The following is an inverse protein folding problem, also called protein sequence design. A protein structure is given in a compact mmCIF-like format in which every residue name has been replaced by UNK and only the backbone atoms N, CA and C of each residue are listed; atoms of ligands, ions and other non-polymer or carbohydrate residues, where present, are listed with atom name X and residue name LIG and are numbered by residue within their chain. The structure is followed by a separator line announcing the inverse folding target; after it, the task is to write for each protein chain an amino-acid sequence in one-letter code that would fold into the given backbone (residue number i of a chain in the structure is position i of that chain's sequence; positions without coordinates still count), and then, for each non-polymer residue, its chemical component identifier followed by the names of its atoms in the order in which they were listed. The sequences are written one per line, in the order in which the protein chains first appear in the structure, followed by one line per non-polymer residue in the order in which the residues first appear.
data_IF_444115960819
#
_entry.id   IF_444115960819
#
_cell.length_a   1.000
_cell.length_b   1.000
_cell.length_c   1.000
_cell.angle_alpha   90.00
_cell.angle_beta   90.00
_cell.angle_gamma   90.00
#
_symmetry.space_group_name_H-M   'P 1'
#
loop_
_entity.id
_entity.type
_entity.pdbx_description
1 polymer ?
#
# COMPACT_ATOMS: atom_id res chain seq x y z
N UNK A 1 -54.12 -16.56 51.50
CA UNK A 1 -52.96 -16.93 49.86
C UNK A 1 -53.05 -16.24 49.38
N UNK A 2 -52.05 -15.06 49.55
CA UNK A 2 -52.02 -14.26 48.62
C UNK A 2 -50.65 -14.32 47.27
N UNK A 3 -51.23 -14.72 45.85
CA UNK A 3 -50.03 -15.32 44.91
C UNK A 3 -49.73 -14.10 44.30
N UNK A 4 -49.03 -13.13 44.34
CA UNK A 4 -48.10 -12.38 43.61
C UNK A 4 -47.63 -12.88 42.46
N UNK A 5 -47.97 -12.14 41.34
CA UNK A 5 -47.35 -12.41 39.93
C UNK A 5 -46.57 -11.88 39.66
N UNK A 6 -45.24 -11.71 39.55
CA UNK A 6 -44.26 -10.64 39.11
C UNK A 6 -43.97 -11.27 37.46
N UNK A 7 -44.50 -10.09 36.95
CA UNK A 7 -44.03 -9.68 35.26
C UNK A 7 -42.67 -9.70 35.05
N UNK A 8 -41.85 -9.91 34.57
CA UNK A 8 -40.44 -9.91 34.46
C UNK A 8 -40.72 -9.51 32.78
N UNK A 9 -40.62 -8.14 32.52
CA UNK A 9 -40.28 -7.70 31.41
C UNK A 9 -39.03 -7.72 30.81
N UNK A 10 -39.29 -8.49 29.82
CA UNK A 10 -37.61 -8.81 28.18
C UNK A 10 -37.54 -7.32 27.87
N UNK A 11 -36.63 -6.64 28.07
CA UNK A 11 -36.12 -5.71 27.28
C UNK A 11 -35.44 -5.97 26.42
N UNK A 12 -36.25 -6.16 24.92
CA UNK A 12 -35.53 -6.25 23.70
C UNK A 12 -34.70 -5.57 23.62
N UNK A 13 -33.58 -5.63 23.39
CA UNK A 13 -32.50 -4.77 22.75
C UNK A 13 -31.70 -4.77 21.34
N UNK A 14 -32.28 -4.01 20.96
CA UNK A 14 -32.12 -3.89 19.26
C UNK A 14 -30.79 -3.77 19.01
N UNK A 15 -30.28 -4.52 18.20
CA UNK A 15 -28.60 -4.42 18.26
C UNK A 15 -28.82 -3.47 17.00
N UNK A 16 -27.63 -2.52 16.78
CA UNK A 16 -27.11 -1.53 15.76
C UNK A 16 -27.40 -2.30 14.40
N UNK A 17 -28.20 -1.68 13.61
CA UNK A 17 -27.92 -2.30 12.34
C UNK A 17 -26.17 -1.79 11.59
N UNK A 18 -25.55 -2.40 11.10
CA UNK A 18 -24.53 -2.41 10.54
C UNK A 18 -24.11 -1.01 9.40
N UNK A 19 -24.17 -0.26 8.96
CA UNK A 19 -24.08 0.96 8.54
C UNK A 19 -23.01 0.17 7.04
N UNK A 20 -23.63 -0.53 6.01
CA UNK A 20 -22.77 -0.84 4.84
C UNK A 20 -22.19 0.56 4.28
N UNK A 21 -20.95 0.58 4.60
CA UNK A 21 -20.34 1.72 3.68
C UNK A 21 -20.72 1.37 2.47
N UNK A 22 -20.99 2.63 1.53
CA UNK A 22 -21.32 2.34 0.25
C UNK A 22 -20.12 1.90 -0.68
N UNK A 23 -20.27 1.54 -1.75
CA UNK A 23 -18.83 0.79 -2.11
C UNK A 23 -17.84 2.49 -2.70
N UNK A 24 -16.47 2.25 -2.97
CA UNK A 24 -16.22 3.59 -3.30
C UNK A 24 -16.23 3.54 -4.33
N UNK A 25 -16.28 4.88 -4.64
CA UNK A 25 -16.52 5.49 -6.26
C UNK A 25 -15.19 4.81 -7.19
N UNK A 26 -15.25 4.00 -8.26
CA UNK A 26 -14.39 3.99 -9.29
C UNK A 26 -13.75 4.72 -9.27
N UNK A 27 -12.13 4.66 -9.48
CA UNK A 27 -11.10 5.90 -10.35
C UNK A 27 -11.26 5.35 -11.68
N UNK A 28 -11.82 6.76 -11.75
CA UNK A 28 -11.56 7.39 -13.64
C UNK A 28 -10.15 7.67 -14.14
N UNK A 29 -9.49 6.52 -14.79
CA UNK A 29 -8.18 6.66 -15.18
C UNK A 29 -8.62 7.45 -16.20
N UNK A 30 -9.51 7.61 -17.26
CA UNK A 30 -8.95 7.91 -18.51
C UNK A 30 -9.32 9.64 -18.76
N UNK A 31 -9.80 10.25 -17.72
CA UNK A 31 -9.59 11.65 -17.56
C UNK A 31 -7.67 12.07 -17.28
N UNK A 32 -7.02 10.99 -17.01
CA UNK A 32 -5.67 11.05 -16.26
C UNK A 32 -4.85 11.19 -17.75
N UNK A 33 -3.60 12.22 -17.88
CA UNK A 33 -2.46 11.77 -18.63
C UNK A 33 -1.92 10.55 -18.36
N UNK A 34 -1.53 9.85 -20.07
CA UNK A 34 -0.83 9.10 -19.73
C UNK A 34 0.51 8.98 -19.52
N UNK A 35 1.43 8.57 -18.36
CA UNK A 35 2.80 8.07 -18.09
C UNK A 35 3.10 6.62 -18.67
N UNK A 36 2.53 6.39 -19.24
CA UNK A 36 2.90 4.80 -19.59
C UNK A 36 4.19 4.59 -20.27
N UNK A 37 3.73 5.39 -21.15
CA UNK A 37 5.29 5.85 -22.57
C UNK A 37 6.83 6.42 -21.95
N UNK A 38 6.54 7.36 -21.17
CA UNK A 38 7.64 7.95 -20.48
C UNK A 38 8.51 7.08 -19.57
N UNK A 39 7.66 6.20 -18.88
CA UNK A 39 7.79 5.82 -17.81
C UNK A 39 8.33 4.29 -18.31
N UNK A 40 8.18 3.85 -19.57
CA UNK A 40 8.65 2.68 -19.90
C UNK A 40 9.95 2.80 -20.97
N UNK A 41 10.16 4.05 -21.82
CA UNK A 41 10.41 4.45 -22.77
C UNK A 41 12.07 3.95 -22.75
N UNK A 42 12.76 4.42 -21.23
CA UNK A 42 14.19 3.60 -21.22
C UNK A 42 14.03 2.06 -21.30
N UNK A 43 13.53 1.38 -20.64
CA UNK A 43 13.28 -0.04 -20.11
C UNK A 43 12.40 -0.67 -21.55
N UNK A 44 12.37 0.33 -22.60
CA UNK A 44 11.44 -0.96 -23.41
C UNK A 44 12.89 -2.14 -24.06
N UNK A 45 13.27 -2.08 -23.78
CA UNK A 45 14.58 -2.74 -24.12
C UNK A 45 15.30 -3.12 -23.09
N UNK A 46 15.14 -4.54 -22.53
CA UNK A 46 15.56 -5.66 -21.52
C UNK A 46 16.69 -6.34 -22.36
N UNK A 47 17.95 -6.65 -21.66
CA UNK A 47 18.44 -7.85 -22.64
C UNK A 47 17.73 -8.89 -22.21
N UNK A 48 17.63 -10.42 -22.74
CA UNK A 48 17.50 -11.78 -22.00
C UNK A 48 17.17 -12.20 -21.05
N UNK A 49 17.93 -11.46 -19.96
CA UNK A 49 17.67 -11.96 -18.60
C UNK A 49 17.31 -10.42 -17.92
N UNK A 50 16.50 -9.87 -18.39
CA UNK A 50 15.55 -8.68 -17.85
C UNK A 50 16.39 -7.38 -16.72
N UNK A 51 17.51 -7.12 -17.88
CA UNK A 51 18.44 -6.43 -17.34
C UNK A 51 18.50 -5.37 -18.17
N UNK A 52 18.34 -4.40 -17.54
CA UNK A 52 18.91 -2.99 -18.27
C UNK A 52 20.31 -2.37 -17.95
N UNK A 53 21.08 -1.81 -18.23
CA UNK A 53 22.61 -1.79 -17.94
C UNK A 53 23.31 -2.63 -17.08
N UNK A 54 23.14 -3.92 -17.08
CA UNK A 54 23.42 -5.04 -16.33
C UNK A 54 22.25 -4.70 -14.68
N UNK A 55 21.78 -4.12 -14.52
CA UNK A 55 20.59 -4.72 -12.93
C UNK A 55 19.48 -4.58 -14.09
N UNK A 56 19.09 -5.53 -12.93
CA UNK A 56 17.54 -6.19 -12.95
C UNK A 56 16.70 -5.40 -13.06
N UNK A 57 15.60 -5.53 -13.97
CA UNK A 57 14.25 -4.19 -13.75
C UNK A 57 12.76 -5.34 -14.35
N UNK A 58 12.07 -4.05 -13.67
CA UNK A 58 10.72 -4.83 -14.00
C UNK A 58 9.81 -3.92 -14.51
N UNK A 59 10.60 -3.18 -15.11
CA UNK A 59 9.48 -2.22 -16.13
C UNK A 59 9.74 -2.78 -17.75
N UNK A 60 10.38 -3.58 -18.39
CA UNK A 60 10.62 -4.33 -19.51
C UNK A 60 9.28 -4.45 -20.08
N UNK A 61 8.70 -4.48 -21.24
CA UNK A 61 7.70 -4.91 -22.29
C UNK A 61 7.45 -6.07 -22.04
N UNK A 62 8.40 -7.20 -21.75
CA UNK A 62 8.51 -8.43 -21.86
C UNK A 62 7.97 -8.72 -20.66
N UNK A 63 8.38 -8.13 -19.02
CA UNK A 63 7.75 -8.21 -17.74
C UNK A 63 6.23 -8.38 -17.77
N UNK A 64 5.31 -9.59 -17.23
CA UNK A 64 4.56 -9.76 -17.04
C UNK A 64 3.60 -9.02 -15.81
N UNK A 65 4.60 -8.20 -15.03
CA UNK A 65 4.50 -7.53 -13.72
C UNK A 65 4.17 -6.32 -14.02
N UNK A 66 4.87 -5.83 -15.50
CA UNK A 66 4.53 -4.99 -15.98
C UNK A 66 3.57 -4.00 -15.62
N UNK A 67 3.46 -2.92 -14.80
CA UNK A 67 2.18 -1.56 -14.97
C UNK A 67 1.18 -1.56 -16.58
N UNK A 68 0.05 -1.78 -15.74
CA UNK A 68 -0.59 -2.07 -17.04
C UNK A 68 -1.47 -0.62 -17.44
N UNK A 69 -1.66 0.42 -16.71
CA UNK A 69 -1.83 1.81 -16.91
C UNK A 69 -1.10 2.62 -16.10
N UNK A 70 -0.23 3.57 -16.05
CA UNK A 70 0.24 5.07 -14.74
C UNK A 70 -0.45 6.32 -15.72
N UNK A 71 -1.03 6.63 -14.83
CA UNK A 71 -1.58 8.22 -15.08
C UNK A 71 -1.28 9.11 -14.53
N UNK A 72 -1.15 10.33 -14.24
CA UNK A 72 -1.61 11.73 -13.71
C UNK A 72 -2.85 12.54 -14.17
N UNK A 73 -3.37 11.90 -12.45
CA UNK A 73 -5.14 12.60 -12.74
C UNK A 73 -5.35 14.13 -12.86
N UNK A 74 -6.18 15.01 -13.24
CA UNK A 74 -6.17 16.21 -13.43
C UNK A 74 -6.35 17.12 -11.81
N UNK A 75 -6.08 16.09 -10.96
CA UNK A 75 -5.98 17.26 -9.55
C UNK A 75 -4.70 16.90 -9.30
N UNK A 76 -3.88 16.04 -9.93
CA UNK A 76 -2.22 15.86 -9.58
C UNK A 76 -2.11 15.16 -9.00
N UNK A 77 -3.13 13.57 -8.52
CA UNK A 77 -2.57 12.45 -8.05
C UNK A 77 -1.72 11.57 -9.47
N UNK A 78 -1.46 10.29 -8.49
CA UNK A 78 -1.24 9.89 -9.25
C UNK A 78 -1.82 8.18 -9.16
N UNK A 79 -2.51 7.35 -10.33
CA UNK A 79 -2.70 6.52 -10.16
C UNK A 79 -2.29 5.13 -10.97
N UNK A 80 -2.19 4.47 -10.74
CA UNK A 80 -1.78 3.00 -11.63
C UNK A 80 -2.39 1.90 -11.20
N UNK A 81 -2.30 0.94 -12.57
CA UNK A 81 -3.40 -0.35 -12.22
C UNK A 81 -2.04 -1.48 -11.89
N UNK A 82 -1.73 -2.22 -11.56
CA UNK A 82 -1.13 -3.32 -11.79
C UNK A 82 -1.34 -5.07 -10.83
N UNK A 83 -0.73 -6.04 -10.55
CA UNK A 83 -0.55 -7.19 -9.31
C UNK A 83 -0.37 -6.12 -7.85
N UNK A 84 -0.75 -6.77 -7.28
CA UNK A 84 0.09 -6.68 -5.49
C UNK A 84 0.70 -7.46 -5.40
N UNK A 85 1.89 -7.73 -5.29
CA UNK A 85 3.16 -8.46 -4.49
C UNK A 85 2.88 -8.52 -2.96
N UNK A 86 3.71 -9.24 -2.97
CA UNK A 86 3.56 -9.18 -1.27
C UNK A 86 5.22 -8.79 -0.74
N UNK A 87 4.93 -7.52 0.03
CA UNK A 87 6.51 -7.23 1.13
C UNK A 87 6.39 -7.32 2.49
N UNK A 88 7.35 -8.13 2.72
CA UNK A 88 7.30 -8.30 4.72
C UNK A 88 8.15 -7.11 5.02
N UNK A 89 9.02 -6.48 4.23
CA UNK A 89 9.95 -5.25 5.37
C UNK A 89 9.08 -4.76 6.46
N UNK A 90 10.31 -4.46 7.56
CA UNK A 90 9.58 -4.25 8.65
C UNK A 90 8.44 -4.86 9.31
N UNK A 91 8.14 -6.27 8.70
CA UNK A 91 7.63 -6.98 9.56
C UNK A 91 8.52 -7.62 10.79
N UNK A 92 7.55 -7.61 11.99
CA UNK A 92 8.53 -8.48 12.97
C UNK A 92 8.91 -9.79 12.36
N UNK A 93 8.40 -10.62 11.88
CA UNK A 93 8.89 -12.08 10.74
C UNK A 93 10.44 -11.68 10.24
N UNK A 94 9.98 -10.60 9.29
CA UNK A 94 11.57 -10.39 8.10
C UNK A 94 12.31 -9.62 9.35
N UNK A 95 12.33 -9.01 10.17
CA UNK A 95 13.37 -8.46 11.22
C UNK A 95 13.82 -9.81 12.40
N UNK A 96 13.13 -10.93 12.09
CA UNK A 96 13.63 -11.37 12.94
C UNK A 96 14.83 -12.81 12.55
N UNK A 97 16.15 -12.72 13.43
CA UNK A 97 17.26 -13.72 12.45
C UNK A 97 16.48 -15.46 12.54
N UNK A 98 15.67 -15.70 13.30
CA UNK A 98 15.28 -16.74 13.21
C UNK A 98 14.74 -17.06 11.83
N UNK A 99 14.32 -16.27 10.99
CA UNK A 99 13.83 -16.42 9.58
C UNK A 99 14.70 -16.34 8.55
N UNK A 100 15.41 -16.15 8.84
CA UNK A 100 16.71 -15.80 7.57
C UNK A 100 16.66 -14.30 6.82
N UNK A 101 17.30 -14.83 5.65
CA UNK A 101 16.91 -13.83 4.34
C UNK A 101 15.65 -13.95 3.23
N UNK A 102 13.98 -14.33 4.12
CA UNK A 102 13.00 -13.89 3.17
C UNK A 102 13.23 -12.71 2.55
N UNK A 103 13.29 -11.66 3.63
CA UNK A 103 13.12 -10.21 3.00
C UNK A 103 13.98 -9.06 4.10
N UNK A 104 13.99 -8.29 4.04
CA UNK A 104 15.13 -7.04 4.56
C UNK A 104 14.14 -6.45 5.90
N UNK A 105 15.08 -6.01 6.92
CA UNK A 105 14.23 -5.69 7.93
C UNK A 105 14.05 -4.21 7.84
N UNK A 106 14.39 -3.11 7.35
CA UNK A 106 14.73 -1.31 7.00
C UNK A 106 13.49 -1.74 5.79
N UNK A 107 13.13 -0.65 6.02
CA UNK A 107 12.12 -0.32 5.15
C UNK A 107 12.34 1.42 5.13
N UNK A 108 12.39 1.64 3.22
CA UNK A 108 12.28 3.15 3.11
C UNK A 108 12.14 4.19 4.20
N UNK A 109 10.59 4.53 4.75
CA UNK A 109 10.56 5.08 5.53
C UNK A 109 10.50 4.72 6.74
N UNK A 110 11.42 4.93 7.73
CA UNK A 110 11.68 4.83 8.80
C UNK A 110 11.29 6.06 10.11
N UNK A 111 11.01 5.66 11.08
CA UNK A 111 10.22 6.45 11.95
C UNK A 111 11.00 6.75 13.18
N UNK A 112 11.30 7.37 13.89
CA UNK A 112 11.69 7.68 15.18
C UNK A 112 11.00 7.26 16.37
N UNK A 113 11.29 6.66 17.19
CA UNK A 113 10.67 6.04 18.18
C UNK A 113 10.71 7.08 19.43
N UNK A 114 10.09 6.93 20.66
CA UNK A 114 10.00 7.90 21.68
C UNK A 114 11.57 8.06 22.70
N UNK A 115 12.59 7.18 21.86
CA UNK A 115 13.87 7.06 22.14
C UNK A 115 14.44 8.05 21.58
N UNK A 116 14.02 8.38 20.07
CA UNK A 116 14.57 9.00 18.85
C UNK A 116 14.93 7.91 18.10
N UNK A 117 15.46 6.63 18.09
CA UNK A 117 16.03 5.63 17.46
C UNK A 117 14.78 5.22 16.50
N UNK A 118 15.71 5.41 14.74
CA UNK A 118 15.05 5.03 13.62
C UNK A 118 14.55 3.14 13.89
N UNK A 119 13.29 3.28 13.43
CA UNK A 119 12.75 2.09 13.20
C UNK A 119 11.78 1.77 11.83
N UNK A 120 11.59 0.14 11.31
CA UNK A 120 11.39 0.24 10.22
C UNK A 120 9.89 0.39 10.72
N UNK A 121 8.83 0.89 9.45
CA UNK A 121 7.56 0.53 9.42
C UNK A 121 6.84 -0.70 9.67
N UNK A 122 5.74 -1.39 9.97
CA UNK A 122 5.88 -3.10 10.85
C UNK A 122 4.75 -3.55 9.63
N UNK A 123 5.33 -4.29 8.10
CA UNK A 123 4.62 -4.55 7.17
C UNK A 123 2.93 -5.70 7.68
N UNK A 124 3.10 -5.85 9.08
CA UNK A 124 1.84 -6.66 9.69
C UNK A 124 1.19 -5.58 10.00
N UNK A 125 1.30 -4.58 10.53
CA UNK A 125 -0.05 -3.53 10.93
C UNK A 125 -0.11 -2.45 9.69
N UNK A 126 0.53 -2.08 9.17
CA UNK A 126 0.38 -0.90 8.67
C UNK A 126 0.55 -1.18 7.24
N UNK A 127 -0.72 -0.69 6.48
CA UNK A 127 -0.92 -0.78 4.93
C UNK A 127 -0.31 -0.10 4.33
N UNK A 128 0.94 -0.69 3.46
CA UNK A 128 1.69 0.17 2.68
C UNK A 128 1.94 -0.31 1.45
N UNK A 129 2.24 1.00 0.65
CA UNK A 129 2.58 0.45 -1.18
C UNK A 129 4.27 0.58 -1.08
N UNK A 130 4.64 0.05 -1.65
CA UNK A 130 6.10 0.24 -2.63
C UNK A 130 6.10 0.52 -3.61
N UNK A 131 7.27 1.56 -3.57
CA UNK A 131 7.77 2.26 -5.10
C UNK A 131 8.73 2.00 -5.48
N UNK A 132 9.22 1.97 -7.09
CA UNK A 132 10.09 1.67 -7.12
C UNK A 132 11.78 2.58 -6.58
N UNK A 133 12.80 1.61 -6.18
CA UNK A 133 13.99 2.37 -6.28
C UNK A 133 14.50 3.10 -7.19
N UNK A 134 15.37 3.63 -6.79
CA UNK A 134 15.95 5.39 -7.77
C UNK A 134 16.74 5.10 -8.09
N UNK A 135 17.07 3.55 -8.27
CA UNK A 135 18.36 2.65 -9.32
C UNK A 135 19.74 3.08 -8.86
N UNK A 136 20.77 2.44 -8.96
CA UNK A 136 21.95 2.51 -8.82
C UNK A 136 22.67 4.08 -9.40
N UNK A 137 23.75 4.56 -8.80
CA UNK A 137 23.93 5.88 -9.47
C UNK A 137 24.48 5.93 -10.60
N UNK A 138 24.78 5.31 -11.53
CA UNK A 138 24.57 4.89 -13.00
C UNK A 138 23.27 5.17 -13.80
N UNK A 139 22.28 4.84 -13.00
CA UNK A 139 20.90 4.89 -13.77
C UNK A 139 19.77 5.18 -13.04
N UNK A 140 19.68 6.31 -13.50
CA UNK A 140 18.45 7.37 -12.50
C UNK A 140 16.97 6.25 -12.65
N UNK A 141 16.13 6.22 -11.93
CA UNK A 141 14.85 5.78 -12.00
C UNK A 141 13.62 6.95 -12.28
N UNK A 142 12.95 6.61 -13.13
CA UNK A 142 12.10 7.32 -13.75
C UNK A 142 10.93 7.36 -13.06
N UNK A 143 10.53 6.88 -11.89
CA UNK A 143 9.23 6.73 -11.25
C UNK A 143 9.09 8.24 -10.31
N UNK A 144 9.84 8.22 -9.46
CA UNK A 144 9.74 9.35 -8.85
C UNK A 144 10.11 10.79 -9.69
N UNK A 145 11.26 10.98 -10.79
CA UNK A 145 11.37 12.14 -11.29
C UNK A 145 9.81 12.21 -12.33
N UNK A 146 9.29 11.39 -12.68
CA UNK A 146 7.91 11.74 -13.32
C UNK A 146 6.54 11.74 -12.72
N UNK A 147 6.69 11.29 -11.40
CA UNK A 147 5.73 11.25 -10.71
C UNK A 147 5.61 12.43 -9.21
N UNK A 148 6.79 12.80 -8.93
CA UNK A 148 7.01 13.56 -7.64
C UNK A 148 6.56 12.22 -6.10
N UNK A 149 6.20 11.35 -6.45
CA UNK A 149 5.65 10.79 -5.24
C UNK A 149 6.92 10.34 -4.35
N UNK A 150 7.36 10.18 -3.47
CA UNK A 150 8.19 9.33 -2.46
C UNK A 150 7.66 8.74 -1.43
N UNK A 151 8.62 7.95 -0.92
CA UNK A 151 8.73 7.67 0.99
C UNK A 151 7.83 8.37 1.62
N UNK A 152 6.80 7.94 2.35
CA UNK A 152 6.37 8.65 3.27
C UNK A 152 4.94 9.84 2.75
N UNK A 153 4.66 9.34 1.07
CA UNK A 153 3.49 10.28 0.67
C UNK A 153 2.08 9.17 0.91
N UNK A 154 0.60 9.65 1.06
CA UNK A 154 -0.30 9.04 1.36
C UNK A 154 -0.95 8.68 0.09
N UNK A 155 -1.61 7.58 -0.20
CA UNK A 155 -2.59 6.93 -0.83
C UNK A 155 -3.76 6.56 -0.62
N UNK A 156 -3.70 5.72 -1.27
CA UNK A 156 -4.99 4.23 -1.02
C UNK A 156 -4.90 3.54 -2.39
N UNK A 157 -5.46 1.97 -1.67
CA UNK A 157 -5.70 1.05 -2.67
C UNK A 157 -7.16 0.17 -3.28
N UNK A 158 -7.74 0.18 -4.19
CA UNK A 158 -8.82 -0.13 -4.44
C UNK A 158 -8.46 -1.41 -4.89
N UNK A 159 -8.98 -2.50 -4.43
CA UNK A 159 -9.71 -4.09 -5.02
C UNK A 159 -10.96 -4.53 -4.79
N UNK A 160 -11.35 -4.76 -5.60
CA UNK A 160 -12.82 -5.49 -5.50
C UNK A 160 -14.24 -4.52 -4.73
N UNK A 161 -14.28 -3.66 -5.23
CA UNK A 161 -14.94 -2.90 -4.44
C UNK A 161 -14.38 -2.23 -3.07
N UNK A 162 -13.11 -2.97 -2.11
CA UNK A 162 -12.38 -2.56 -1.31
C UNK A 162 -11.47 -1.22 -1.56
N UNK A 163 -11.90 -0.47 -0.43
CA UNK A 163 -10.69 0.88 -0.34
C UNK A 163 -10.25 0.82 1.14
N UNK A 164 -8.45 0.84 0.52
CA UNK A 164 -8.01 0.73 1.82
C UNK A 164 -6.72 1.99 1.57
N UNK A 165 -6.88 3.08 2.81
CA UNK A 165 -5.80 3.64 2.84
C UNK A 165 -4.21 3.32 3.38
N UNK A 166 -3.79 3.80 2.36
CA UNK A 166 -1.84 3.14 2.78
C UNK A 166 -1.20 4.32 2.60
N UNK A 167 -0.28 4.15 3.21
CA UNK A 167 1.21 5.22 2.88
C UNK A 167 2.50 4.41 1.99
N UNK A 168 2.93 5.40 0.76
CA UNK A 168 4.55 4.53 0.32
C UNK A 168 4.89 4.27 1.80
N UNK A 169 5.70 3.34 1.86
CA UNK A 169 6.25 2.80 3.16
C UNK A 169 7.64 1.93 3.27
N UNK A 170 7.71 1.81 1.53
CA UNK A 170 9.12 1.28 0.91
C UNK A 170 9.52 1.52 -0.82
N UNK A 171 10.86 1.43 -0.75
CA UNK A 171 11.23 1.00 -2.05
C UNK A 171 11.58 -0.33 -2.69
N UNK A 172 11.21 -0.32 -3.64
CA UNK A 172 11.43 -2.25 -4.09
C UNK A 172 12.43 -2.29 -5.26
N UNK A 173 12.41 -3.43 -6.44
CA UNK A 173 13.11 -3.28 -7.04
C UNK A 173 13.11 -2.49 -8.17
N UNK A 174 14.25 -2.02 -9.31
CA UNK A 174 14.16 -0.67 -9.60
C UNK A 174 13.28 -0.84 -10.84
N UNK A 175 12.37 -0.27 -11.22
CA UNK A 175 11.34 -0.03 -11.93
C UNK A 175 9.75 -1.13 -11.69
N UNK A 176 9.70 -1.80 -10.20
CA UNK A 176 8.53 -2.33 -9.99
C UNK A 176 7.66 -1.54 -9.28
N UNK A 177 6.78 -1.54 -9.49
CA UNK A 177 5.39 -1.77 -9.28
C UNK A 177 4.91 -2.43 -8.91
N UNK A 178 3.13 -2.33 -7.66
CA UNK A 178 2.67 -3.24 -7.45
C UNK A 178 3.10 -4.23 -6.72
N UNK A 179 3.74 -3.33 -5.54
CA UNK A 179 3.90 -4.69 -4.02
C UNK A 179 3.46 -3.52 -2.92
N UNK A 180 3.22 -4.71 -1.76
CA UNK A 180 2.83 -3.75 -0.59
C UNK A 180 2.84 -4.89 0.44
N UNK A 181 3.05 -3.91 1.81
CA UNK A 181 2.82 -5.20 2.98
C UNK A 181 1.13 -6.19 3.21
N UNK A 182 1.68 -6.99 3.88
CA UNK A 182 0.78 -8.42 4.19
C UNK A 182 -0.32 -7.24 4.90
N UNK A 183 -0.29 -5.83 5.45
CA UNK A 183 -1.33 -5.35 6.53
C UNK A 183 -2.26 -5.03 4.87
N UNK A 184 -1.92 -4.33 4.24
CA UNK A 184 -2.60 -4.13 2.60
C UNK A 184 -3.19 -5.62 2.40
N UNK A 185 -2.44 -6.55 2.41
CA UNK A 185 -3.15 -7.61 1.85
C UNK A 185 -4.25 -8.27 2.51
N UNK A 186 -4.22 -8.44 4.01
CA UNK A 186 -4.99 -8.40 4.56
C UNK A 186 -6.52 -7.48 4.70
N UNK A 187 -6.65 -6.26 4.37
CA UNK A 187 -7.52 -5.52 4.58
C UNK A 187 -8.02 -5.43 3.39
N UNK A 188 -7.08 -6.16 1.97
CA UNK A 188 -7.92 -6.20 0.71
C UNK A 188 -8.87 -8.23 0.97
N UNK A 189 -8.98 -8.22 1.90
CA UNK A 189 -9.19 -9.51 1.94
C UNK A 189 -7.93 -10.94 1.67
N UNK A 190 -6.98 -10.90 2.18
CA UNK A 190 -6.05 -12.21 1.81
C UNK A 190 -5.15 -12.04 2.84
N UNK A 191 -5.20 -13.00 4.03
CA UNK A 191 -4.47 -13.39 5.03
C UNK A 191 -3.80 -13.97 4.79
N UNK A 192 -2.21 -13.19 4.75
CA UNK A 192 -0.91 -13.94 4.53
C UNK A 192 -0.27 -14.70 5.78
N UNK A 193 -0.53 -14.41 6.87
CA UNK A 193 0.15 -14.93 8.11
C UNK A 193 -0.88 -16.23 8.41
N UNK A 194 0.46 -16.98 7.87
CA UNK A 194 -0.14 -18.46 8.41
C UNK A 194 -0.42 -19.10 10.56
N UNK A 195 0.14 -18.08 11.40
CA UNK A 195 0.89 -18.33 12.44
C UNK A 195 0.66 -16.44 13.05
N UNK A 196 0.06 -16.89 14.12
CA UNK A 196 0.22 -15.34 14.88
C UNK A 196 0.71 -16.04 16.52
N UNK A 197 1.65 -14.96 17.33
CA UNK A 197 1.81 -15.62 18.18
C UNK A 197 0.54 -15.06 19.51
N UNK A 198 0.76 -15.19 20.86
CA UNK A 198 -0.02 -14.43 21.49
C UNK A 198 0.15 -12.91 21.91
N UNK A 199 0.70 -12.02 21.09
CA UNK A 199 0.77 -10.93 21.15
C UNK A 199 0.30 -10.33 19.50
N UNK A 200 -0.28 -11.51 18.86
CA UNK A 200 -1.16 -10.84 17.37
C UNK A 200 0.17 -10.78 16.30
N UNK A 201 1.13 -10.96 17.16
CA UNK A 201 2.58 -10.70 15.88
C UNK A 201 2.57 -11.74 14.92
N UNK A 202 2.65 -11.55 13.72
CA UNK A 202 2.48 -12.85 12.79
C UNK A 202 4.36 -13.43 12.67
N UNK A 203 4.27 -14.77 13.01
CA UNK A 203 5.87 -16.17 13.30
C UNK A 203 5.59 -16.98 12.08
N UNK A 204 4.78 -16.72 11.72
CA UNK A 204 5.06 -17.42 10.06
C UNK A 204 3.97 -17.32 9.04
N UNK A 205 3.96 -17.03 7.67
CA UNK A 205 3.37 -16.80 6.53
C UNK A 205 3.35 -17.36 6.35
N UNK A 206 2.19 -17.56 5.07
CA UNK A 206 2.05 -18.73 3.93
C UNK A 206 2.34 -19.02 3.10
N UNK A 207 2.63 -20.05 2.49
CA UNK A 207 3.60 -20.56 1.51
C UNK A 207 2.77 -21.48 0.50
N UNK A 208 3.03 -21.12 -0.48
CA UNK A 208 3.47 -19.87 -1.52
C UNK A 208 3.11 -18.62 -0.80
N UNK A 209 3.64 -17.42 -0.69
CA UNK A 209 2.96 -15.91 -0.55
C UNK A 209 2.35 -15.74 -2.24
N UNK A 210 1.18 -15.41 -2.54
CA UNK A 210 0.16 -15.47 -3.74
C UNK A 210 0.04 -13.85 -3.69
N UNK A 211 0.54 -13.52 -4.73
CA UNK A 211 0.15 -12.02 -5.35
C UNK A 211 -1.07 -12.00 -5.26
N UNK A 212 -1.74 -10.71 -5.43
CA UNK A 212 -3.35 -10.53 -5.73
C UNK A 212 -2.79 -9.88 -7.08
N UNK A 213 -3.32 -11.22 -8.55
CA UNK A 213 -3.11 -11.00 -9.77
C UNK A 213 -3.94 -10.03 -10.77
N UNK A 214 -3.45 -8.84 -10.71
CA UNK A 214 -4.23 -7.75 -11.70
C UNK A 214 -5.00 -6.61 -11.14
N UNK A 215 -5.88 -6.03 -11.53
CA UNK A 215 -6.67 -4.86 -11.16
C UNK A 215 -6.83 -4.66 -9.59
N UNK A 216 -5.46 -4.19 -9.41
CA UNK A 216 -4.47 -3.12 -8.35
C UNK A 216 -4.83 -1.88 -9.16
N UNK A 217 -5.90 -1.49 -8.10
CA UNK A 217 -5.68 0.31 -8.51
C UNK A 217 -5.22 1.34 -7.10
N UNK A 218 -3.95 1.99 -7.72
CA UNK A 218 -3.58 2.27 -6.37
C UNK A 218 -2.96 3.71 -6.74
N UNK A 219 -4.09 4.73 -5.85
CA UNK A 219 -3.76 6.41 -6.17
C UNK A 219 -2.91 6.75 -5.19
N UNK A 220 -2.07 7.57 -5.14
CA UNK A 220 -0.95 8.08 -4.39
C UNK A 220 -0.93 9.61 -4.54
N UNK A 221 -0.41 10.42 -3.46
CA UNK A 221 -0.79 11.92 -3.19
C UNK A 221 0.59 12.55 -3.50
N UNK A 222 1.29 12.49 -4.74
CA UNK A 222 2.59 13.61 -4.43
C UNK A 222 2.56 14.61 -3.43
N UNK A 223 3.79 14.58 -2.99
CA UNK A 223 4.30 15.82 -1.70
C UNK A 223 3.39 15.60 -0.73
N UNK A 224 2.52 14.64 -0.20
CA UNK A 224 1.87 14.45 1.06
C UNK A 224 2.43 14.12 2.02
N UNK A 225 3.53 13.52 2.01
CA UNK A 225 4.67 13.14 3.61
C UNK A 225 4.42 14.28 4.37
N UNK A 226 4.59 13.26 5.47
CA UNK A 226 4.31 14.33 6.83
C UNK A 226 5.57 13.99 7.71
N UNK A 227 6.51 14.98 8.43
CA UNK A 227 7.63 14.69 9.28
C UNK A 227 7.45 14.25 11.07
N UNK A 228 6.07 14.33 10.96
CA UNK A 228 5.79 14.11 12.59
C UNK A 228 5.12 12.66 12.52
N UNK A 229 5.25 12.08 11.93
CA UNK A 229 4.66 10.57 12.13
C UNK A 229 5.68 9.83 13.21
N UNK A 230 5.13 8.62 14.20
CA UNK A 230 5.99 8.04 14.83
C UNK A 230 5.10 6.37 14.65
N UNK A 231 5.64 5.58 15.56
CA UNK A 231 5.22 4.24 15.43
C UNK A 231 4.13 4.19 16.01
N UNK A 232 3.88 5.05 16.77
CA UNK A 232 2.60 5.24 18.13
C UNK A 232 1.36 5.76 17.51
N UNK A 233 1.81 6.50 16.33
CA UNK A 233 0.69 7.13 15.45
C UNK A 233 0.34 7.01 14.27
N UNK A 234 1.01 6.73 13.38
CA UNK A 234 1.08 6.09 11.82
C UNK A 234 -0.26 5.94 11.93
N UNK A 235 -0.48 4.85 12.17
CA UNK A 235 -2.02 3.54 12.04
C UNK A 235 -3.11 4.38 12.03
N UNK A 236 -3.22 5.39 13.22
CA UNK A 236 -4.51 6.04 12.81
C UNK A 236 -4.26 7.49 11.88
N UNK A 237 -2.84 7.76 11.75
CA UNK A 237 -2.89 8.82 10.84
C UNK A 237 -3.06 8.52 9.38
N UNK A 238 -2.77 7.76 9.17
CA UNK A 238 -3.60 7.19 7.67
C UNK A 238 -4.54 7.25 6.74
N UNK A 239 -5.59 6.50 7.89
CA UNK A 239 -7.10 6.61 7.26
C UNK A 239 -7.31 8.38 7.78
N UNK A 240 -7.33 9.06 8.13
CA UNK A 240 -7.53 10.50 8.49
C UNK A 240 -7.01 11.63 7.62
N UNK A 241 -5.71 11.61 7.02
CA UNK A 241 -5.07 11.91 6.27
C UNK A 241 -5.22 11.58 4.33
N UNK A 242 -5.46 10.27 3.99
CA UNK A 242 -6.14 10.29 2.98
C UNK A 242 -7.77 10.48 2.76
N UNK A 243 -8.33 10.55 4.08
CA UNK A 243 -9.42 10.94 3.43
C UNK A 243 -10.01 12.26 3.56
N UNK A 244 -9.08 13.63 4.26
CA UNK A 244 -9.09 14.87 3.58
C UNK A 244 -8.16 14.82 2.87
N UNK A 245 -7.24 14.38 1.89
CA UNK A 245 -6.15 14.14 0.43
C UNK A 245 -7.56 14.23 -0.71
N UNK A 246 -8.17 12.91 -0.55
CA UNK A 246 -8.93 12.58 -1.67
C UNK A 246 -10.21 13.70 -1.52
N UNK A 247 -10.93 14.43 -0.15
CA UNK A 247 -11.83 15.50 0.06
C UNK A 247 -10.95 16.91 -1.19
N UNK A 248 -10.36 16.85 -0.51
CA UNK A 248 -9.04 18.34 -1.38
C UNK A 248 -9.17 17.82 -2.82
N UNK A 249 -8.64 16.35 -3.43
CA UNK A 249 -8.87 15.63 -5.11
C UNK A 249 -9.82 16.46 -5.41
N UNK A 250 -10.99 15.63 -5.18
CA UNK A 250 -12.65 16.10 -5.39
C UNK A 250 -12.74 17.26 -5.74
N UNK A 251 -12.77 18.31 -4.69
CA UNK A 251 -12.81 19.87 -5.11
C UNK A 251 -11.97 20.45 -6.19
N UNK A 252 -10.70 19.87 -6.14
CA UNK A 252 -9.98 20.58 -7.23
C UNK A 252 -10.26 19.61 -8.40
N UNK A 253 -10.98 18.49 -8.73
CA UNK A 253 -11.68 18.52 -9.77
C UNK A 253 -12.66 18.87 -10.38
N UNK A 254 -13.52 19.30 -9.08
CA UNK A 254 -15.20 20.04 -9.60
C UNK A 254 -14.81 21.28 -9.80
N UNK A 255 -13.80 21.79 -9.90
CA UNK A 255 -13.30 23.30 -10.40
C UNK A 255 -12.55 23.59 -11.28
N UNK A 256 -11.98 22.48 -11.63
CA UNK A 256 -11.43 22.41 -13.39
C UNK A 256 -11.57 21.89 -14.28
#
# INVERSE_FOLDING_TARGET
MDLRYLLIGLLAIAAPAAVQAAPAPAVDLSAGQSLDEAYRHEFGICDAKDRFRGHRVHGCRNDPNAVTALRRLPDGTIAYVSKLAVDLDGSPFACSPAHGSMDQCPTALMLSDARGREVPIDADRIPYVVIPWEGPSDVEGQFTALTGVKAGDFGYVVHDGVTVPVIVGDTGPFEKLGEGSIALHRALGRELCAKRDKAGVCVRVVEPMESIEGDVVTVLFPGSARDDLTPATIARTIPVEVALLRAQAARRRAHG
#
